data_IF_989790227783
#
_entry.id   IF_989790227783
#
_cell.length_a   1.000
_cell.length_b   1.000
_cell.length_c   1.000
_cell.angle_alpha   90.00
_cell.angle_beta   90.00
_cell.angle_gamma   90.00
#
_symmetry.space_group_name_H-M   'P 1'
#
loop_
_entity.id
_entity.type
_entity.pdbx_description
1 polymer ?
#
# COMPACT_ATOMS: atom_id res chain seq x y z
N UNK A 1 -5.44 -1.70 8.32
CA UNK A 1 -4.28 -0.57 7.38
C UNK A 1 -4.81 0.97 7.40
N UNK A 2 -3.37 1.77 8.18
CA UNK A 2 -3.61 3.08 7.97
C UNK A 2 -3.38 3.70 6.68
N UNK A 3 -4.50 4.74 6.28
CA UNK A 3 -4.38 5.26 5.32
C UNK A 3 -3.98 6.87 5.54
N UNK A 4 -3.11 7.50 5.50
CA UNK A 4 -2.57 8.48 6.46
C UNK A 4 -3.73 9.55 6.80
N UNK A 5 -4.33 10.20 7.34
CA UNK A 5 -5.39 10.76 7.37
C UNK A 5 -5.13 12.30 6.65
N UNK A 6 -4.22 12.70 6.20
CA UNK A 6 -3.45 13.53 4.98
C UNK A 6 -2.67 12.52 3.80
N UNK A 7 -4.11 12.50 2.93
CA UNK A 7 -2.90 12.43 1.45
C UNK A 7 -1.93 13.08 0.89
N UNK A 8 -0.86 12.16 1.58
CA UNK A 8 0.70 12.50 1.33
C UNK A 8 1.02 12.69 -0.20
N UNK A 9 0.05 11.46 -0.54
CA UNK A 9 0.11 11.64 -2.19
C UNK A 9 -0.91 12.58 -3.12
N UNK A 10 -1.86 13.20 -2.07
CA UNK A 10 -2.31 14.54 -2.69
C UNK A 10 -1.90 15.76 -2.85
N UNK A 11 -1.46 15.68 -4.09
CA UNK A 11 -0.64 16.99 -4.89
C UNK A 11 -1.54 18.25 -4.42
N UNK A 12 -0.92 18.72 -3.74
CA UNK A 12 -0.53 19.93 -3.38
C UNK A 12 0.13 20.63 -4.83
N UNK A 13 0.06 20.75 -6.21
CA UNK A 13 0.41 21.24 -7.26
C UNK A 13 0.80 23.05 -7.45
N UNK A 14 1.40 23.16 -6.19
CA UNK A 14 2.11 24.45 -5.66
C UNK A 14 3.48 23.75 -5.41
N UNK A 15 4.23 23.78 -6.44
CA UNK A 15 5.58 22.90 -7.20
C UNK A 15 5.93 23.96 -8.28
N UNK A 16 6.04 24.96 -8.34
CA UNK A 16 6.81 25.45 -9.68
C UNK A 16 8.14 25.70 -9.34
N UNK A 17 9.26 26.07 -8.37
CA UNK A 17 10.06 25.77 -7.98
C UNK A 17 10.80 24.65 -6.54
N UNK A 18 10.38 23.82 -5.84
CA UNK A 18 10.92 22.80 -5.45
C UNK A 18 11.12 21.11 -6.08
N UNK A 19 12.37 20.97 -6.14
CA UNK A 19 12.85 19.63 -6.65
C UNK A 19 11.83 18.53 -6.59
N UNK A 20 11.59 17.84 -7.20
CA UNK A 20 10.75 16.61 -7.00
C UNK A 20 11.48 15.77 -6.23
N UNK A 21 10.35 14.96 -5.09
CA UNK A 21 11.43 13.95 -4.06
C UNK A 21 12.59 12.86 -4.74
N UNK A 22 12.03 12.93 -5.84
CA UNK A 22 13.04 11.65 -6.46
C UNK A 22 14.03 12.42 -7.46
N UNK A 23 13.88 13.95 -7.49
CA UNK A 23 15.21 15.09 -8.02
C UNK A 23 15.85 14.86 -7.02
N UNK A 24 15.54 15.12 -5.92
CA UNK A 24 16.22 15.64 -4.58
C UNK A 24 17.31 14.30 -3.95
N UNK A 25 16.27 13.14 -4.02
CA UNK A 25 17.30 11.89 -3.93
C UNK A 25 18.20 11.56 -4.91
N UNK A 26 17.75 12.08 -6.53
CA UNK A 26 18.56 11.82 -7.56
C UNK A 26 19.79 12.53 -6.99
N UNK A 27 19.99 13.87 -6.77
CA UNK A 27 21.04 14.88 -6.51
C UNK A 27 21.84 13.89 -5.15
N UNK A 28 21.25 13.50 -4.41
CA UNK A 28 21.82 13.26 -2.84
C UNK A 28 22.97 11.94 -3.21
N UNK A 29 22.26 11.21 -3.69
CA UNK A 29 22.53 9.48 -3.85
C UNK A 29 24.07 9.54 -4.84
N UNK A 30 23.38 10.97 -6.24
CA UNK A 30 24.51 10.75 -6.86
C UNK A 30 24.17 9.29 -8.11
N UNK A 31 23.80 8.70 -7.86
CA UNK A 31 23.04 7.81 -8.63
C UNK A 31 21.66 7.70 -9.27
N UNK A 32 21.64 7.44 -10.57
CA UNK A 32 20.60 7.38 -11.54
C UNK A 32 19.77 6.45 -11.23
N UNK A 33 19.46 5.89 -10.06
CA UNK A 33 18.86 4.34 -10.01
C UNK A 33 17.49 4.43 -9.16
N UNK A 34 16.28 4.48 -9.67
CA UNK A 34 15.09 4.51 -8.96
C UNK A 34 15.25 2.50 -8.00
N UNK A 35 15.76 1.93 -8.91
CA UNK A 35 15.67 0.71 -8.27
C UNK A 35 16.52 0.10 -7.19
N UNK A 36 17.37 0.40 -6.81
CA UNK A 36 18.25 0.23 -5.70
C UNK A 36 16.97 0.40 -4.31
N UNK A 37 16.44 1.54 -4.15
CA UNK A 37 15.91 2.42 -2.98
C UNK A 37 14.49 1.52 -3.33
N UNK A 38 14.09 1.21 -4.43
CA UNK A 38 12.26 0.58 -4.70
C UNK A 38 12.48 -0.60 -3.78
N UNK A 39 13.67 -1.58 -4.48
CA UNK A 39 13.98 -2.80 -4.45
C UNK A 39 14.00 -2.60 -2.16
N UNK A 40 14.17 -1.86 -1.77
CA UNK A 40 15.21 -1.69 -0.40
C UNK A 40 13.02 -2.08 0.39
N UNK A 41 12.48 -0.56 -0.81
CA UNK A 41 11.07 -0.67 -0.32
C UNK A 41 10.37 -1.61 -0.31
N UNK A 42 10.07 -2.37 -1.76
CA UNK A 42 9.33 -3.30 -2.14
C UNK A 42 9.61 -4.87 -0.99
N UNK A 43 10.87 -4.90 -1.05
CA UNK A 43 11.29 -5.74 0.10
C UNK A 43 10.51 -5.89 1.61
N UNK A 44 10.76 -4.36 2.23
CA UNK A 44 10.18 -4.49 3.14
C UNK A 44 8.29 -4.49 3.39
N UNK A 45 8.02 -3.60 2.02
CA UNK A 45 6.74 -4.27 1.68
C UNK A 45 6.07 -5.92 1.42
N UNK A 46 7.02 -6.55 1.12
CA UNK A 46 6.97 -8.04 0.22
C UNK A 46 6.92 -8.48 2.40
N UNK A 47 8.05 -8.41 3.00
CA UNK A 47 8.23 -8.67 4.93
C UNK A 47 6.70 -8.55 4.84
N UNK A 48 6.21 -7.33 5.28
CA UNK A 48 5.28 -6.84 5.54
C UNK A 48 4.06 -7.74 5.58
N UNK A 49 3.71 -7.86 4.31
CA UNK A 49 2.68 -8.84 3.46
C UNK A 49 2.54 -10.28 4.01
N UNK A 50 4.05 -11.06 4.17
CA UNK A 50 3.69 -12.25 4.74
C UNK A 50 4.84 -12.91 3.41
N UNK A 51 5.26 -12.65 2.52
CA UNK A 51 5.88 -13.21 1.26
C UNK A 51 6.59 -13.86 1.75
N UNK A 52 7.18 -15.02 1.19
CA UNK A 52 7.97 -16.49 1.89
C UNK A 52 9.73 -15.87 1.07
N UNK A 53 9.44 -14.86 0.17
CA UNK A 53 10.79 -14.81 -0.33
C UNK A 53 11.40 -13.50 0.03
N UNK A 54 10.41 -12.82 0.81
CA UNK A 54 11.20 -12.19 1.81
C UNK A 54 10.98 -12.20 3.03
N UNK A 55 10.93 -12.87 3.36
CA UNK A 55 11.06 -14.10 4.89
C UNK A 55 12.20 -12.98 6.00
N UNK A 56 12.15 -13.06 7.16
CA UNK A 56 13.21 -12.53 7.77
C UNK A 56 14.62 -12.83 7.45
N UNK A 57 14.75 -14.55 7.63
CA UNK A 57 16.27 -14.99 7.54
C UNK A 57 16.84 -14.67 5.95
N UNK A 58 15.78 -14.53 5.23
CA UNK A 58 16.41 -14.11 3.98
C UNK A 58 16.79 -12.95 3.26
N UNK A 59 16.34 -11.81 4.19
CA UNK A 59 16.43 -10.19 3.96
C UNK A 59 18.24 -9.94 4.36
N UNK A 60 19.16 -9.49 3.26
CA UNK A 60 20.17 -8.98 3.50
C UNK A 60 20.39 -7.12 4.17
N UNK A 61 19.48 -7.34 4.75
CA UNK A 61 19.20 -5.98 5.53
C UNK A 61 18.73 -6.05 6.20
N UNK A 62 19.19 -6.01 7.47
CA UNK A 62 18.06 -6.72 8.56
C UNK A 62 17.84 -5.19 9.58
N UNK A 63 17.97 -3.99 9.03
CA UNK A 63 17.06 -2.36 9.46
C UNK A 63 16.33 -2.10 8.47
N UNK A 64 15.34 -2.99 7.27
CA UNK A 64 14.51 -2.97 7.03
C UNK A 64 13.39 -2.96 7.71
N UNK A 65 13.78 -3.84 8.77
CA UNK A 65 12.42 -4.12 9.90
C UNK A 65 12.65 -3.30 10.87
N UNK A 66 13.70 -2.42 11.07
CA UNK A 66 13.28 -1.37 12.26
C UNK A 66 11.87 -0.34 11.86
N UNK A 67 11.24 0.04 13.10
CA UNK A 67 10.54 1.47 12.92
C UNK A 67 8.74 0.47 12.55
N UNK A 68 8.96 -0.73 12.56
CA UNK A 68 7.53 -1.42 11.75
C UNK A 68 6.54 -1.03 12.67
N UNK A 69 6.45 -0.32 13.54
CA UNK A 69 5.67 0.21 14.37
C UNK A 69 4.80 1.18 13.96
N UNK A 70 5.67 2.67 12.91
CA UNK A 70 5.89 3.80 12.43
C UNK A 70 5.23 3.79 11.27
N UNK A 71 5.84 2.63 10.16
CA UNK A 71 5.68 1.86 8.83
C UNK A 71 4.67 1.07 8.89
N UNK A 72 4.44 0.68 9.66
CA UNK A 72 3.48 -0.80 9.72
C UNK A 72 1.85 -0.57 9.08
N UNK A 73 0.98 -1.52 9.55
CA UNK A 73 -0.15 -1.21 8.73
C UNK A 73 -1.19 -1.00 9.78
N UNK A 74 -0.55 -0.33 10.84
CA UNK A 74 -1.51 0.43 11.95
C UNK A 74 -2.26 -0.68 13.39
N UNK A 75 -3.01 -0.68 14.03
CA UNK A 75 -3.51 -1.28 14.93
C UNK A 75 -4.88 -1.92 14.82
N UNK A 76 -5.29 -1.23 14.06
CA UNK A 76 -7.03 -1.18 14.15
C UNK A 76 -7.59 -2.58 12.93
N UNK A 77 -6.79 -2.83 12.34
CA UNK A 77 -7.25 -3.95 11.46
C UNK A 77 -6.22 -4.54 11.29
N UNK A 78 -6.33 -6.13 11.43
CA UNK A 78 -5.53 -7.20 11.31
C UNK A 78 -5.19 -7.40 10.10
N UNK A 79 -4.09 -7.96 9.68
CA UNK A 79 -3.57 -7.66 7.97
C UNK A 79 -4.73 -9.14 7.66
N UNK A 80 -4.90 -10.47 8.40
CA UNK A 80 -5.57 -11.51 8.15
C UNK A 80 -6.87 -10.99 8.07
N UNK A 81 -7.32 -10.20 8.53
CA UNK A 81 -8.45 -9.57 8.20
C UNK A 81 -8.86 -8.78 7.32
N UNK A 82 -7.92 -8.06 6.89
CA UNK A 82 -7.96 -7.34 5.45
C UNK A 82 -7.63 -8.14 4.14
N UNK A 83 -6.99 -9.11 4.65
CA UNK A 83 -6.53 -10.08 3.38
C UNK A 83 -8.09 -10.96 3.02
N UNK A 84 -8.60 -11.17 3.70
CA UNK A 84 -10.11 -11.93 3.52
C UNK A 84 -10.75 -10.61 3.14
N UNK A 85 -11.22 -9.84 3.95
CA UNK A 85 -11.95 -8.49 3.27
C UNK A 85 -11.74 -8.53 2.01
N UNK A 86 -10.68 -8.38 1.36
CA UNK A 86 -9.98 -7.96 0.26
C UNK A 86 -10.01 -8.98 -0.94
N UNK A 87 -10.48 -10.38 -0.57
CA UNK A 87 -10.62 -11.94 -1.18
C UNK A 87 -8.94 -11.99 -1.80
N UNK A 88 -7.38 -11.30 -0.98
CA UNK A 88 -6.34 -11.66 -1.38
C UNK A 88 -5.61 -12.63 -0.94
N UNK A 89 -4.84 -13.94 -1.60
CA UNK A 89 -3.81 -14.54 -1.06
C UNK A 89 -2.91 -14.20 -1.71
N UNK A 90 -1.91 -13.97 -0.60
CA UNK A 90 -0.52 -13.30 -0.74
C UNK A 90 0.21 -14.19 -1.41
N UNK A 91 0.28 -15.85 -0.35
CA UNK A 91 1.26 -17.09 -0.58
C UNK A 91 1.15 -17.51 -2.02
N UNK A 92 -0.25 -17.53 -2.20
CA UNK A 92 -1.16 -18.19 -3.48
C UNK A 92 -1.03 -17.04 -4.58
N UNK A 93 -0.44 -16.06 -4.73
CA UNK A 93 -0.83 -14.91 -5.25
C UNK A 93 -1.79 -14.91 -6.05
N UNK A 94 -3.06 -15.32 -5.51
CA UNK A 94 -4.34 -15.22 -6.40
C UNK A 94 -5.46 -14.60 -5.37
N UNK A 95 -5.96 -13.55 -6.52
CA UNK A 95 -7.42 -12.65 -5.71
C UNK A 95 -9.08 -13.51 -6.51
N UNK A 96 -9.50 -13.81 -5.04
CA UNK A 96 -10.80 -14.66 -5.07
C UNK A 96 -11.74 -13.68 -5.13
N UNK A 97 -12.26 -12.78 -4.19
CA UNK A 97 -13.11 -11.44 -4.67
C UNK A 97 -12.40 -10.23 -5.03
N UNK A 98 -12.96 -10.34 -6.27
CA UNK A 98 -12.93 -9.28 -7.47
C UNK A 98 -14.49 -8.67 -8.25
N UNK A 99 -15.28 -9.22 -7.38
CA UNK A 99 -16.83 -8.82 -8.51
C UNK A 99 -17.18 -7.72 -7.54
N UNK A 100 -16.85 -7.49 -6.76
CA UNK A 100 -17.32 -5.95 -6.21
C UNK A 100 -16.75 -4.81 -6.91
N UNK A 101 -15.51 -5.09 -7.49
CA UNK A 101 -14.87 -3.98 -7.83
C UNK A 101 -14.99 -4.01 -9.65
N UNK A 102 -15.12 -4.92 -10.15
CA UNK A 102 -15.86 -5.00 -11.33
C UNK A 102 -16.95 -4.91 -12.20
N UNK A 103 -17.84 -5.60 -11.07
CA UNK A 103 -19.24 -4.73 -11.36
C UNK A 103 -19.87 -3.98 -10.42
N UNK A 104 -19.13 -3.21 -9.90
CA UNK A 104 -19.22 -1.72 -9.36
C UNK A 104 -20.22 -2.01 -7.84
N UNK A 105 -20.34 -3.65 -7.67
CA UNK A 105 -21.44 -3.97 -6.58
C UNK A 105 -20.62 -3.39 -5.21
N UNK A 106 -21.53 -3.27 -4.13
CA UNK A 106 -21.37 -3.51 -3.17
C UNK A 106 -20.38 -3.99 -2.32
N UNK A 107 -19.43 -4.07 -1.17
CA UNK A 107 -19.41 -5.19 -0.80
C UNK A 107 -19.99 -5.91 0.56
N UNK A 108 -19.81 -7.02 0.57
CA UNK A 108 -20.92 -7.76 1.68
C UNK A 108 -20.84 -7.26 2.94
N UNK A 109 -21.97 -7.24 3.34
CA UNK A 109 -21.94 -6.46 4.76
C UNK A 109 -21.74 -4.97 5.31
N UNK A 110 -21.71 -4.40 3.92
CA UNK A 110 -21.80 -2.85 4.45
C UNK A 110 -22.70 -2.29 3.65
N UNK A 111 -24.34 -2.91 4.29
CA UNK A 111 -25.44 -1.93 3.92
C UNK A 111 -25.65 -0.74 4.58
N UNK A 112 -24.71 -0.42 5.27
CA UNK A 112 -24.65 1.09 6.16
C UNK A 112 -24.01 2.15 4.99
N UNK A 113 -23.24 1.51 3.97
CA UNK A 113 -22.22 2.36 2.56
C UNK A 113 -23.29 2.69 1.62
N UNK A 114 -24.92 2.12 1.49
CA UNK A 114 -25.32 1.69 0.19
C UNK A 114 -25.32 3.02 -0.24
N UNK A 115 -25.26 4.40 0.78
CA UNK A 115 -25.74 5.43 0.61
C UNK A 115 -24.40 6.03 -0.87
N UNK A 116 -23.18 5.70 -0.74
CA UNK A 116 -22.51 6.17 -1.36
C UNK A 116 -22.50 5.39 -2.78
N UNK A 117 -23.17 4.14 -2.76
CA UNK A 117 -23.07 3.82 -4.42
C UNK A 117 -24.30 3.62 -5.01
N UNK A 118 -25.15 4.10 -4.56
CA UNK A 118 -26.49 4.39 -4.94
C UNK A 118 -26.43 6.19 -6.07
N UNK A 119 -25.53 6.94 -5.55
CA UNK A 119 -25.87 8.57 -6.38
C UNK A 119 -25.06 8.56 -7.53
N UNK A 120 -24.61 7.02 -8.49
CA UNK A 120 -24.14 6.77 -9.44
C UNK A 120 -25.26 6.65 -10.71
N UNK A 121 -26.90 6.97 -10.13
CA UNK A 121 -27.39 6.53 -11.11
C UNK A 121 -28.32 7.94 -11.52
N UNK A 122 -28.17 9.39 -10.84
CA UNK A 122 -28.29 10.34 -10.92
C UNK A 122 -27.76 11.39 -12.02
N UNK A 123 -28.18 11.41 -12.77
CA UNK A 123 -27.76 12.63 -13.75
C UNK A 123 -26.06 12.55 -14.68
#
# INVERSE_FOLDING_TARGET
LFSPAQAVVGHIYVRENKPKFWETMHRYFKKAGHDELGDLILLRIKHQLGYPEASRDLLKQPSLLDNLSIYGMGYNRSLDDYMKYAGIDVYRKEIYQTHYCEEHLMPPGKDNLAKLYNDAESE
#
